data_IF_414074570533
#
_entry.id   IF_414074570533
#
_cell.length_a   1.000
_cell.length_b   1.000
_cell.length_c   1.000
_cell.angle_alpha   90.00
_cell.angle_beta   90.00
_cell.angle_gamma   90.00
#
_symmetry.space_group_name_H-M   'P 1'
#
loop_
_entity.id
_entity.type
_entity.pdbx_description
1 polymer ?
#
# COMPACT_ATOMS: atom_id res chain seq x y z
N UNK A 1 -8.31 -10.99 -27.97
CA UNK A 1 -7.90 -9.38 -29.09
C UNK A 1 -6.62 -9.44 -29.23
N UNK A 2 -5.83 -8.91 -29.95
CA UNK A 2 -4.63 -8.60 -30.64
C UNK A 2 -4.24 -7.22 -29.55
N UNK A 3 -2.82 -7.36 -29.07
CA UNK A 3 -2.93 -6.13 -28.43
C UNK A 3 -2.80 -4.89 -28.97
N UNK A 4 -3.20 -4.03 -28.16
CA UNK A 4 -3.59 -2.45 -28.18
C UNK A 4 -2.21 -1.87 -29.16
N UNK A 5 -2.09 -1.04 -30.15
CA UNK A 5 -1.13 -0.31 -30.69
C UNK A 5 -1.21 0.65 -29.34
N UNK A 6 0.30 1.44 -29.27
CA UNK A 6 1.00 2.49 -28.12
C UNK A 6 -0.41 3.77 -28.18
N UNK A 7 -0.76 4.01 -29.86
CA UNK A 7 -1.24 5.38 -30.27
C UNK A 7 -2.69 5.06 -29.96
N UNK A 8 -3.39 3.71 -29.96
CA UNK A 8 -4.63 3.25 -29.48
C UNK A 8 -4.83 3.59 -28.04
N UNK A 9 -3.91 3.02 -27.42
CA UNK A 9 -3.83 3.27 -25.63
C UNK A 9 -3.86 4.47 -25.22
N UNK A 10 -3.30 5.49 -26.13
CA UNK A 10 -3.16 6.96 -25.77
C UNK A 10 -4.23 7.86 -26.11
N UNK A 11 -4.78 7.10 -27.20
CA UNK A 11 -6.45 8.31 -27.33
C UNK A 11 -7.51 7.47 -26.30
N UNK A 12 -7.50 6.35 -25.87
CA UNK A 12 -8.36 5.61 -24.91
C UNK A 12 -7.60 6.54 -23.47
N UNK A 13 -7.16 6.89 -23.05
CA UNK A 13 -6.29 7.48 -21.80
C UNK A 13 -6.92 8.34 -21.93
N UNK A 14 -6.56 9.24 -23.15
CA UNK A 14 -6.58 10.75 -23.14
C UNK A 14 -8.49 10.99 -22.98
N UNK A 15 -9.18 10.49 -23.62
CA UNK A 15 -11.11 9.84 -23.55
C UNK A 15 -11.28 9.79 -21.92
N UNK A 16 -10.61 8.56 -21.67
CA UNK A 16 -11.08 8.40 -20.12
C UNK A 16 -10.73 9.40 -19.55
N UNK A 17 -9.47 10.11 -19.33
CA UNK A 17 -9.07 11.13 -18.42
C UNK A 17 -10.01 12.48 -18.66
N UNK A 18 -10.23 12.47 -19.92
CA UNK A 18 -11.21 13.74 -20.14
C UNK A 18 -13.19 13.56 -19.46
N UNK A 19 -12.87 12.13 -19.88
CA UNK A 19 -14.31 12.00 -18.81
C UNK A 19 -14.31 12.01 -17.57
N UNK A 20 -13.19 11.99 -17.05
CA UNK A 20 -13.14 11.55 -15.53
C UNK A 20 -12.99 12.97 -14.86
N UNK A 21 -12.44 13.87 -15.85
CA UNK A 21 -12.37 15.63 -15.28
C UNK A 21 -13.76 15.95 -14.99
N UNK A 22 -15.06 15.42 -15.60
CA UNK A 22 -16.28 15.64 -15.29
C UNK A 22 -17.15 14.51 -14.79
N UNK A 23 -16.45 13.58 -13.80
CA UNK A 23 -17.20 12.19 -13.40
C UNK A 23 -18.70 12.32 -13.12
N UNK A 24 -19.00 10.60 -14.10
CA UNK A 24 -20.55 10.55 -13.98
C UNK A 24 -21.03 10.52 -12.64
N UNK A 25 -21.78 10.99 -12.16
CA UNK A 25 -22.54 11.14 -10.90
C UNK A 25 -23.30 9.71 -10.35
N UNK A 26 -23.46 8.44 -11.32
CA UNK A 26 -23.79 7.35 -10.92
C UNK A 26 -22.71 6.17 -10.85
N UNK A 27 -23.02 5.60 -9.69
CA UNK A 27 -21.73 4.26 -9.40
C UNK A 27 -21.81 3.25 -10.71
N UNK A 28 -23.10 3.05 -10.97
CA UNK A 28 -22.91 2.39 -12.44
C UNK A 28 -22.51 2.58 -13.83
N UNK A 29 -22.26 4.22 -13.92
CA UNK A 29 -20.98 4.55 -14.71
C UNK A 29 -19.50 5.04 -14.32
N UNK A 30 -19.57 5.16 -13.43
CA UNK A 30 -18.37 5.81 -12.50
C UNK A 30 -17.75 4.56 -12.16
N UNK A 31 -17.56 3.50 -11.40
CA UNK A 31 -17.14 2.41 -11.39
C UNK A 31 -16.67 1.42 -12.79
N UNK A 32 -17.86 1.11 -13.88
CA UNK A 32 -16.87 0.76 -14.68
C UNK A 32 -15.83 1.46 -15.39
N UNK A 33 -16.29 2.69 -15.49
CA UNK A 33 -14.89 4.27 -15.94
C UNK A 33 -13.70 3.60 -15.39
N UNK A 34 -13.67 3.57 -14.19
CA UNK A 34 -12.70 3.24 -12.93
C UNK A 34 -11.98 2.31 -13.34
N UNK A 35 -12.41 1.10 -13.49
CA UNK A 35 -12.21 -0.44 -13.84
C UNK A 35 -11.25 -0.42 -15.45
N UNK A 36 -12.34 0.61 -16.43
CA UNK A 36 -11.34 0.33 -17.57
C UNK A 36 -10.46 0.81 -17.46
N UNK A 37 -10.18 2.41 -16.54
CA UNK A 37 -9.05 3.23 -16.22
C UNK A 37 -8.01 2.22 -16.08
N UNK A 38 -8.10 1.72 -14.59
CA UNK A 38 -7.16 0.51 -14.24
C UNK A 38 -6.57 -0.58 -15.42
N UNK A 39 -7.14 -0.70 -16.10
CA UNK A 39 -6.93 -1.80 -17.40
C UNK A 39 -5.94 -1.67 -18.38
N UNK A 40 -6.27 0.04 -18.24
CA UNK A 40 -5.37 1.11 -19.51
C UNK A 40 -4.13 1.02 -18.70
N UNK A 41 -4.30 1.74 -17.61
CA UNK A 41 -3.06 2.00 -17.06
C UNK A 41 -2.26 0.89 -16.56
N UNK A 42 -2.78 -0.38 -16.57
CA UNK A 42 -1.51 -1.85 -16.32
C UNK A 42 -1.19 -1.92 -17.41
N UNK A 43 -1.62 -1.49 -18.97
CA UNK A 43 -0.83 -1.89 -19.99
C UNK A 43 0.63 -0.89 -20.46
N UNK A 44 0.20 0.22 -19.71
CA UNK A 44 1.47 1.22 -19.61
C UNK A 44 2.49 0.74 -18.96
N UNK A 45 3.76 1.14 -19.87
CA UNK A 45 5.16 0.62 -19.62
C UNK A 45 5.76 1.75 -18.17
N UNK A 46 6.67 1.31 -17.44
CA UNK A 46 7.17 2.61 -16.73
C UNK A 46 8.48 3.53 -17.57
N UNK A 47 7.98 4.83 -17.48
CA UNK A 47 9.20 6.29 -17.96
C UNK A 47 8.50 5.92 -19.25
N UNK A 48 7.15 5.99 -19.54
CA UNK A 48 6.71 6.26 -21.08
C UNK A 48 7.26 7.61 -21.82
N UNK A 49 6.81 7.10 -23.01
CA UNK A 49 7.27 8.33 -23.94
C UNK A 49 6.73 9.45 -23.40
N UNK A 50 6.80 10.89 -24.51
CA UNK A 50 6.37 11.68 -23.90
C UNK A 50 5.09 11.94 -24.39
N UNK A 51 4.78 12.08 -25.22
CA UNK A 51 3.53 11.42 -26.10
C UNK A 51 2.35 10.70 -24.96
N UNK A 52 2.70 9.82 -24.39
CA UNK A 52 1.81 8.90 -23.72
C UNK A 52 1.46 9.53 -22.05
N UNK A 53 2.98 10.40 -21.70
CA UNK A 53 2.66 11.40 -20.35
C UNK A 53 2.04 12.52 -20.71
N UNK A 54 1.63 12.97 -21.82
CA UNK A 54 0.90 14.18 -22.19
C UNK A 54 -0.67 13.33 -22.12
N UNK A 55 -0.88 12.16 -22.51
CA UNK A 55 -1.92 11.44 -22.81
C UNK A 55 -2.72 10.84 -21.22
N UNK A 56 -1.96 10.83 -20.17
CA UNK A 56 -2.06 10.59 -18.98
C UNK A 56 -2.26 11.76 -18.06
N UNK A 57 -1.59 12.77 -18.61
CA UNK A 57 -2.09 14.31 -17.81
C UNK A 57 -3.26 14.32 -17.40
N UNK A 58 -4.52 14.52 -18.32
CA UNK A 58 -5.90 14.75 -18.14
C UNK A 58 -6.28 13.78 -16.63
N UNK A 59 -5.70 12.29 -16.70
CA UNK A 59 -6.53 11.29 -15.85
C UNK A 59 -5.54 11.88 -14.43
N UNK A 60 -4.43 12.06 -14.94
CA UNK A 60 -3.83 12.43 -13.35
C UNK A 60 -4.13 13.70 -12.75
N UNK A 61 -4.47 14.52 -13.48
CA UNK A 61 -5.38 15.72 -12.54
C UNK A 61 -6.61 15.19 -12.19
N UNK A 62 -7.46 14.78 -12.90
CA UNK A 62 -8.55 14.03 -12.17
C UNK A 62 -8.64 13.22 -10.93
N UNK A 63 -7.87 12.34 -11.08
CA UNK A 63 -8.03 10.99 -10.31
C UNK A 63 -7.64 11.61 -8.68
N UNK A 64 -6.55 13.04 -7.98
CA UNK A 64 -6.71 13.81 -7.16
C UNK A 64 -7.49 14.70 -6.83
N UNK A 65 -8.41 15.03 -7.93
CA UNK A 65 -9.52 16.10 -7.27
C UNK A 65 -10.63 15.56 -6.52
N UNK A 66 -10.51 16.12 -5.37
CA UNK A 66 -11.41 16.20 -3.63
C UNK A 66 -12.54 15.12 -4.31
N UNK A 67 -13.21 15.63 -5.29
CA UNK A 67 -14.62 14.82 -5.50
C UNK A 67 -14.23 13.17 -5.63
N UNK A 68 -13.01 12.39 -5.95
CA UNK A 68 -13.00 11.45 -6.55
C UNK A 68 -12.02 10.75 -5.12
N UNK A 69 -10.80 11.26 -4.27
CA UNK A 69 -10.48 10.98 -3.17
C UNK A 69 -11.21 10.61 -1.86
N UNK A 70 -12.18 12.34 -1.78
CA UNK A 70 -12.96 12.15 -0.85
C UNK A 70 -14.75 11.47 -0.68
N UNK A 71 -15.14 10.70 -1.72
CA UNK A 71 -15.84 10.06 -2.16
C UNK A 71 -16.74 9.47 -1.40
N UNK A 72 -17.77 9.16 -1.32
CA UNK A 72 -18.61 8.81 0.53
C UNK A 72 -18.50 7.09 0.00
N UNK A 73 -18.67 7.03 -1.30
CA UNK A 73 -18.52 5.07 -1.42
C UNK A 73 -17.03 4.91 -1.74
N UNK A 74 -17.30 3.61 -0.74
CA UNK A 74 -15.46 2.74 -0.39
C UNK A 74 -15.19 2.80 -2.05
N UNK A 75 -15.89 2.03 -2.76
CA UNK A 75 -15.53 1.11 -3.96
C UNK A 75 -15.08 2.20 -5.12
N UNK A 76 -15.19 3.08 -4.87
CA UNK A 76 -15.02 4.53 -5.65
C UNK A 76 -13.42 4.66 -5.11
N UNK A 77 -13.29 4.96 -3.85
CA UNK A 77 -11.88 5.07 -3.36
C UNK A 77 -11.41 4.24 -3.29
N UNK A 78 -11.54 3.10 -4.02
CA UNK A 78 -10.42 1.57 -3.84
C UNK A 78 -10.56 1.69 -5.38
N UNK A 79 -11.25 2.20 -6.38
CA UNK A 79 -11.21 2.31 -7.77
C UNK A 79 -10.29 3.41 -7.54
N UNK A 80 -10.29 4.09 -7.24
CA UNK A 80 -9.40 5.59 -7.73
C UNK A 80 -7.94 5.22 -6.49
N UNK A 81 -7.96 4.67 -6.18
CA UNK A 81 -6.62 4.33 -5.21
C UNK A 81 -5.66 3.08 -6.34
N UNK A 82 -6.61 2.23 -6.45
CA UNK A 82 -5.95 1.18 -7.93
C UNK A 82 -5.20 1.73 -8.99
N UNK A 83 -6.05 2.82 -9.91
CA UNK A 83 -5.43 3.72 -10.52
C UNK A 83 -4.25 4.08 -10.30
N UNK A 84 -4.39 5.15 -9.66
CA UNK A 84 -3.49 5.95 -8.99
C UNK A 84 -1.99 4.94 -8.26
N UNK A 85 -2.30 4.38 -8.10
CA UNK A 85 -1.27 2.90 -7.96
C UNK A 85 -0.39 2.57 -8.96
N UNK A 86 -1.22 2.39 -10.13
CA UNK A 86 -0.54 1.97 -11.47
C UNK A 86 0.10 3.73 -12.01
N UNK A 87 -0.99 4.35 -11.91
CA UNK A 87 0.07 6.17 -12.41
C UNK A 87 1.78 5.82 -11.55
N UNK A 88 1.52 5.87 -10.01
CA UNK A 88 2.87 5.90 -9.48
C UNK A 88 4.05 4.74 -9.81
N UNK A 89 3.44 3.25 -10.46
CA UNK A 89 4.02 2.74 -11.09
C UNK A 89 4.53 2.47 -12.64
N UNK A 90 4.13 4.13 -13.10
CA UNK A 90 4.59 4.40 -14.75
C UNK A 90 5.36 5.39 -14.18
N UNK A 91 5.37 6.38 -13.35
CA UNK A 91 5.79 7.46 -13.30
C UNK A 91 7.64 6.96 -12.34
N UNK A 92 7.00 6.07 -11.55
CA UNK A 92 8.90 5.72 -10.94
C UNK A 92 9.52 5.50 -11.79
N UNK A 93 10.89 6.00 -11.08
CA UNK A 93 11.45 6.49 -9.78
C UNK A 93 10.48 8.06 -8.93
N UNK A 94 10.49 8.69 -10.53
CA UNK A 94 9.77 9.63 -10.08
C UNK A 94 8.67 9.75 -9.56
N UNK A 95 8.16 10.73 -8.19
CA UNK A 95 6.54 10.79 -7.60
C UNK A 95 5.78 11.28 -8.92
N UNK A 96 4.25 10.81 -8.99
CA UNK A 96 3.52 11.30 -10.00
C UNK A 96 2.61 13.13 -9.27
N UNK A 97 2.67 13.16 -7.90
CA UNK A 97 2.39 14.50 -7.53
C UNK A 97 3.56 15.03 -6.76
N UNK A 98 3.65 16.29 -6.54
CA UNK A 98 3.68 17.11 -4.96
C UNK A 98 3.62 16.45 -3.75
N UNK A 99 4.40 16.64 -2.82
CA UNK A 99 4.54 15.96 -1.51
C UNK A 99 3.33 16.27 -0.59
N UNK A 100 2.37 17.14 -0.89
CA UNK A 100 1.15 17.34 -0.08
C UNK A 100 0.04 16.35 -1.00
N UNK A 101 0.55 16.08 -2.33
CA UNK A 101 -0.61 15.66 -2.89
C UNK A 101 -0.33 14.35 -2.72
N UNK A 102 0.80 13.81 -2.47
CA UNK A 102 1.05 12.83 -1.72
C UNK A 102 0.95 11.98 -0.95
N UNK A 103 0.90 12.91 0.21
CA UNK A 103 0.19 12.60 1.00
C UNK A 103 -1.34 12.16 1.23
N UNK A 104 -2.01 13.25 0.34
CA UNK A 104 -3.52 12.61 0.37
C UNK A 104 -3.71 11.29 -0.55
N UNK A 105 -2.41 10.71 -1.19
CA UNK A 105 -2.80 9.65 -2.43
C UNK A 105 -2.19 8.68 -1.03
N UNK A 106 -1.20 8.34 -0.42
CA UNK A 106 -0.70 7.88 0.49
C UNK A 106 -1.94 7.48 1.61
N UNK A 107 -2.73 8.48 2.06
CA UNK A 107 -3.49 8.04 2.73
C UNK A 107 -5.30 7.22 2.28
N UNK A 108 -5.14 7.39 0.81
CA UNK A 108 -5.91 6.75 0.16
C UNK A 108 -5.52 5.46 0.05
N UNK A 109 -4.45 5.12 -0.33
CA UNK A 109 -4.07 3.84 -0.38
C UNK A 109 -4.22 3.13 0.71
N UNK A 110 -3.63 3.88 1.77
CA UNK A 110 -3.77 2.81 3.41
C UNK A 110 -5.06 2.31 3.96
N UNK A 111 -5.83 3.50 3.12
CA UNK A 111 -7.08 3.55 4.40
C UNK A 111 -7.99 2.02 2.86
N UNK A 112 -7.44 1.48 1.40
CA UNK A 112 -7.25 0.80 0.82
C UNK A 112 -7.58 -0.57 1.56
N UNK A 113 -6.66 -0.71 2.43
CA UNK A 113 -6.06 -2.13 3.36
C UNK A 113 -7.05 -2.56 4.02
N UNK A 114 -7.91 -1.37 5.05
CA UNK A 114 -8.75 -2.02 5.84
C UNK A 114 -9.35 -3.33 5.77
N UNK A 115 -9.91 -3.58 4.97
CA UNK A 115 -10.58 -4.59 4.71
C UNK A 115 -10.56 -5.54 3.33
N UNK A 116 -9.07 -5.81 3.75
CA UNK A 116 -8.30 -7.13 2.74
C UNK A 116 -9.06 -8.17 3.04
N UNK A 117 -9.27 -8.75 4.21
CA UNK A 117 -9.89 -9.90 4.71
C UNK A 117 -11.28 -10.50 3.87
N UNK A 118 -11.81 -9.22 3.28
CA UNK A 118 -13.54 -9.89 3.15
C UNK A 118 -13.33 -9.82 1.36
N UNK A 119 -13.13 -11.11 1.42
CA UNK A 119 -12.35 -11.50 -0.12
C UNK A 119 -14.42 -11.52 -1.25
N UNK A 120 -15.04 -10.99 -0.73
CA UNK A 120 -16.57 -11.10 -1.19
C UNK A 120 -17.20 -9.50 -1.75
N UNK A 121 -16.12 -8.54 -1.14
CA UNK A 121 -16.03 -6.84 -1.84
C UNK A 121 -15.65 -7.33 -3.16
N UNK A 122 -16.53 -6.37 -3.80
CA UNK A 122 -16.05 -6.39 -5.32
C UNK A 122 -14.94 -5.80 -5.73
N UNK A 123 -14.20 -4.76 -4.66
CA UNK A 123 -12.70 -4.09 -4.58
C UNK A 123 -11.59 -5.26 -4.13
N UNK A 124 -11.94 -6.28 -3.73
CA UNK A 124 -11.07 -7.18 -2.70
C UNK A 124 -9.56 -7.13 -3.88
N UNK A 125 -9.84 -7.46 -5.75
CA UNK A 125 -9.36 -7.93 -6.07
C UNK A 125 -7.92 -6.75 -6.33
N UNK A 126 -8.84 -5.78 -6.58
CA UNK A 126 -8.21 -3.84 -6.79
C UNK A 126 -7.01 -3.68 -5.56
N UNK A 127 -7.54 -4.26 -3.92
CA UNK A 127 -6.82 -4.21 -2.65
C UNK A 127 -5.59 -5.26 -2.76
N UNK A 128 -5.85 -6.14 -3.14
CA UNK A 128 -4.61 -6.90 -3.48
C UNK A 128 -3.92 -6.45 -4.83
N UNK A 129 -4.30 -5.53 -6.14
CA UNK A 129 -3.14 -4.78 -6.87
C UNK A 129 -2.48 -3.86 -6.35
N UNK A 130 -3.55 -3.56 -5.28
CA UNK A 130 -3.07 -1.95 -4.99
C UNK A 130 -1.77 -2.24 -4.23
N UNK A 131 -2.01 -3.25 -3.14
CA UNK A 131 -0.85 -3.41 -2.05
C UNK A 131 0.82 -4.33 -3.35
N UNK A 132 0.19 -5.19 -4.23
CA UNK A 132 1.28 -5.51 -4.88
C UNK A 132 2.31 -4.84 -5.72
N UNK A 133 1.40 -3.35 -6.03
CA UNK A 133 1.87 -2.10 -7.11
C UNK A 133 2.57 -1.49 -5.72
N UNK A 134 2.35 -1.20 -4.62
CA UNK A 134 2.82 -0.51 -3.32
C UNK A 134 4.17 -1.25 -3.14
N UNK A 135 4.69 -2.60 -3.06
CA UNK A 135 5.58 -3.49 -2.26
C UNK A 135 6.61 -3.64 -4.12
N UNK A 136 5.68 -3.37 -5.06
CA UNK A 136 6.90 -4.04 -6.30
C UNK A 136 7.53 -2.46 -6.48
N UNK A 137 6.74 -0.95 -6.46
CA UNK A 137 7.83 -0.28 -6.34
C UNK A 137 8.12 0.79 -5.16
N UNK A 138 8.19 0.16 -4.38
CA UNK A 138 8.36 0.28 -2.94
C UNK A 138 8.05 1.96 -2.52
N UNK A 139 6.80 2.11 -2.69
CA UNK A 139 6.26 3.34 -2.30
C UNK A 139 5.93 3.79 -1.09
N UNK A 140 6.51 2.50 -0.25
CA UNK A 140 6.60 2.85 1.47
C UNK A 140 7.69 3.38 1.73
N UNK A 141 9.10 3.64 0.42
CA UNK A 141 10.11 4.50 1.05
C UNK A 141 9.82 6.12 0.43
N UNK A 142 8.50 6.44 -0.66
CA UNK A 142 8.39 7.80 -0.20
C UNK A 142 7.47 7.83 0.76
N UNK A 143 6.81 7.30 1.06
CA UNK A 143 6.27 7.73 2.83
C UNK A 143 6.69 7.63 3.55
N UNK A 144 8.28 7.15 3.77
CA UNK A 144 9.16 7.38 4.56
C UNK A 144 10.03 8.87 4.47
N UNK A 145 10.64 9.42 3.29
CA UNK A 145 10.99 10.99 2.85
C UNK A 145 10.17 11.63 2.87
N UNK A 146 8.11 11.66 2.78
CA UNK A 146 7.31 12.19 3.37
C UNK A 146 7.19 12.43 4.90
N UNK A 147 7.82 11.65 5.62
CA UNK A 147 7.63 11.61 6.99
C UNK A 147 5.75 11.42 7.75
N UNK A 148 5.65 10.04 6.60
CA UNK A 148 4.29 9.80 6.93
C UNK A 148 4.11 8.97 8.28
N UNK A 149 4.92 8.81 9.22
CA UNK A 149 4.56 8.01 10.43
C UNK A 149 3.65 7.66 10.74
N UNK A 150 2.21 8.56 10.95
CA UNK A 150 1.09 7.73 11.31
C UNK A 150 0.52 7.01 10.17
N UNK A 151 0.88 7.31 8.97
CA UNK A 151 0.19 6.24 8.15
C UNK A 151 0.73 5.10 8.09
N UNK A 152 2.11 5.43 8.14
CA UNK A 152 2.72 3.85 7.75
C UNK A 152 2.34 2.63 9.61
N UNK A 153 2.73 3.84 10.60
CA UNK A 153 1.76 2.50 11.64
C UNK A 153 0.24 2.13 10.99
N UNK A 154 -0.68 2.89 10.93
CA UNK A 154 -2.20 2.32 9.92
C UNK A 154 -1.70 0.98 8.96
N UNK A 155 -1.12 1.21 8.56
CA UNK A 155 -0.97 0.64 7.52
C UNK A 155 -0.55 -0.59 7.88
N UNK A 156 0.89 -1.02 8.83
CA UNK A 156 1.02 -2.18 9.79
C UNK A 156 0.02 -2.73 10.32
N UNK A 157 -0.53 -1.79 11.07
CA UNK A 157 -1.95 -2.46 11.77
C UNK A 157 -2.54 -3.12 10.83
N UNK A 158 -3.54 -2.23 9.87
CA UNK A 158 -4.16 -2.70 8.81
C UNK A 158 -3.83 -4.10 8.37
N UNK A 159 -2.50 -4.72 7.86
CA UNK A 159 -1.96 -5.64 7.39
C UNK A 159 -2.06 -6.79 8.38
N UNK A 160 -1.58 -6.61 9.62
CA UNK A 160 -1.75 -7.55 10.45
C UNK A 160 -2.71 -7.63 11.23
N UNK A 161 -4.38 -7.14 11.19
CA UNK A 161 -5.81 -7.43 11.25
C UNK A 161 -5.89 -7.91 10.17
N UNK A 162 -5.66 -7.84 9.01
CA UNK A 162 -6.67 -8.44 7.91
C UNK A 162 -5.86 -9.41 7.30
N UNK A 163 -5.01 -9.88 7.15
CA UNK A 163 -4.16 -10.83 6.97
C UNK A 163 -4.61 -12.68 7.26
N UNK A 164 -5.12 -13.40 6.38
CA UNK A 164 -5.54 -14.50 6.56
C UNK A 164 -5.19 -15.93 5.92
N UNK A 165 -5.13 -17.02 6.39
CA UNK A 165 -4.80 -18.43 5.42
C UNK A 165 -5.11 -18.32 4.27
N UNK A 166 -6.60 -18.12 3.87
CA UNK A 166 -6.59 -18.28 2.92
C UNK A 166 -6.78 -17.08 1.63
N UNK A 167 -5.73 -15.89 1.87
CA UNK A 167 -5.01 -14.95 0.97
C UNK A 167 -4.03 -15.77 0.52
N UNK A 168 -3.91 -15.57 -1.20
CA UNK A 168 -2.89 -15.77 -2.14
C UNK A 168 -1.51 -15.46 -1.27
N UNK A 169 -0.56 -16.50 -1.62
CA UNK A 169 0.93 -16.24 -0.97
C UNK A 169 1.61 -14.78 -1.70
N UNK A 170 1.17 -14.22 -2.80
CA UNK A 170 1.49 -12.74 -3.15
C UNK A 170 1.03 -11.56 -1.78
N UNK A 171 0.00 -12.02 -1.80
CA UNK A 171 -0.52 -10.84 -0.41
C UNK A 171 0.32 -11.21 0.98
N UNK A 172 0.67 -12.23 1.22
CA UNK A 172 1.43 -12.33 2.53
C UNK A 172 2.77 -11.40 1.68
N UNK A 173 3.46 -12.28 0.60
CA UNK A 173 4.85 -11.79 0.36
C UNK A 173 4.70 -10.17 0.21
N UNK A 174 3.81 -9.60 -0.50
CA UNK A 174 3.79 -8.35 -0.33
C UNK A 174 3.87 -7.31 0.84
N UNK A 175 3.06 -7.66 1.68
CA UNK A 175 3.07 -7.37 2.94
C UNK A 175 4.30 -7.11 3.73
N UNK A 176 4.99 -8.40 4.17
CA UNK A 176 6.10 -8.80 4.49
C UNK A 176 6.96 -7.87 3.95
N UNK A 177 7.40 -7.49 2.44
CA UNK A 177 7.88 -7.31 2.09
C UNK A 177 8.11 -5.05 2.09
N UNK A 178 6.78 -4.96 2.01
CA UNK A 178 6.79 -3.35 2.68
C UNK A 178 6.97 -3.15 4.06
N UNK A 179 6.44 -4.37 4.70
CA UNK A 179 6.87 -3.91 6.33
C UNK A 179 8.48 -4.24 6.46
N UNK A 180 9.10 -4.68 5.85
CA UNK A 180 10.83 -4.86 6.02
C UNK A 180 11.12 -3.88 5.62
N UNK A 181 11.15 -3.51 3.96
CA UNK A 181 11.42 -2.54 3.69
C UNK A 181 11.17 -0.99 4.40
N UNK A 182 10.16 -0.59 4.88
CA UNK A 182 9.51 0.05 5.45
C UNK A 182 11.16 0.40 6.92
N UNK A 183 11.15 -0.92 7.39
CA UNK A 183 12.16 -1.22 8.91
C UNK A 183 13.69 -1.15 8.32
N UNK A 184 14.00 -1.46 7.27
CA UNK A 184 15.28 -1.14 6.96
C UNK A 184 15.67 0.12 6.41
N UNK A 185 14.56 0.82 5.54
CA UNK A 185 15.32 2.07 5.24
C UNK A 185 14.76 3.59 6.10
N UNK A 186 14.33 2.98 6.86
CA UNK A 186 14.26 3.80 8.19
C UNK A 186 15.45 4.48 8.75
N UNK A 187 15.81 5.71 8.81
CA UNK A 187 16.66 6.36 9.24
C UNK A 187 17.13 5.96 10.84
N UNK A 188 15.87 6.22 11.37
CA UNK A 188 15.67 6.07 13.40
C UNK A 188 14.42 5.03 13.18
N UNK A 189 13.61 4.48 14.00
CA UNK A 189 13.05 3.72 14.13
C UNK A 189 12.18 3.55 15.72
N UNK A 190 10.94 4.43 15.43
CA UNK A 190 10.14 4.65 16.62
C UNK A 190 9.66 3.68 17.22
N UNK A 191 9.58 3.87 19.04
CA UNK A 191 8.74 2.83 19.79
C UNK A 191 7.53 2.61 18.68
N UNK A 192 6.47 3.56 18.52
CA UNK A 192 5.52 3.47 17.89
C UNK A 192 5.23 2.25 16.96
N UNK A 193 6.33 2.91 15.98
CA UNK A 193 6.38 1.83 14.46
C UNK A 193 6.64 0.48 14.70
N UNK A 194 7.35 0.03 15.87
CA UNK A 194 7.61 -1.14 16.57
C UNK A 194 6.20 -1.97 17.29
N UNK A 195 5.60 -1.24 17.55
CA UNK A 195 4.40 -1.15 18.68
C UNK A 195 3.08 -2.24 18.10
N UNK A 196 2.67 -2.20 16.65
CA UNK A 196 2.20 -3.21 15.80
C UNK A 196 2.35 -4.51 15.93
N UNK A 197 3.65 -4.43 15.66
CA UNK A 197 4.46 -5.95 15.03
C UNK A 197 4.60 -6.86 16.99
N UNK A 198 5.30 -6.36 17.71
CA UNK A 198 5.39 -6.35 19.31
C UNK A 198 3.85 -6.57 19.87
N UNK A 199 2.84 -6.00 19.57
CA UNK A 199 1.62 -6.26 19.93
C UNK A 199 1.30 -7.98 19.50
N UNK A 200 1.70 -7.84 18.21
CA UNK A 200 1.24 -9.07 17.53
C UNK A 200 2.00 -10.23 17.91
N UNK A 201 3.51 -10.08 18.62
CA UNK A 201 3.91 -11.03 19.11
C UNK A 201 3.96 -11.41 20.36
N UNK A 202 3.16 -10.57 21.06
CA UNK A 202 3.19 -10.71 22.29
C UNK A 202 2.65 -12.40 22.52
N UNK A 203 3.06 -13.45 23.55
CA UNK A 203 2.86 -14.52 23.87
C UNK A 203 1.79 -14.56 24.29
N UNK A 204 0.94 -14.22 25.23
CA UNK A 204 -0.58 -14.19 25.56
C UNK A 204 -1.13 -13.43 25.20
N UNK A 205 -1.17 -13.01 23.71
CA UNK A 205 -2.52 -12.20 22.81
C UNK A 205 -2.83 -13.82 21.80
N UNK A 206 -3.73 -14.36 22.87
CA UNK A 206 -4.60 -15.27 21.95
C UNK A 206 -5.48 -14.81 20.99
N UNK A 207 -5.78 -13.53 20.90
CA UNK A 207 -6.74 -12.31 19.85
C UNK A 207 -6.42 -12.74 18.72
N UNK A 208 -4.95 -12.78 18.29
CA UNK A 208 -4.10 -12.55 17.13
C UNK A 208 -3.66 -13.98 16.40
N UNK A 209 -4.50 -14.03 14.96
CA UNK A 209 -4.12 -15.25 14.62
C UNK A 209 -2.70 -15.67 14.07
N UNK A 210 -2.28 -16.84 14.43
CA UNK A 210 -1.29 -17.64 13.66
C UNK A 210 -0.46 -17.11 12.57
N UNK A 211 -1.33 -16.73 11.35
CA UNK A 211 -0.82 -15.92 10.22
C UNK A 211 -0.62 -14.47 10.45
N UNK A 212 -0.72 -14.07 11.11
CA UNK A 212 -0.65 -12.72 11.65
C UNK A 212 0.92 -12.32 12.57
N UNK A 213 1.16 -13.73 13.46
CA UNK A 213 1.94 -13.40 13.91
C UNK A 213 3.50 -14.41 13.05
N UNK A 214 3.31 -15.45 12.00
CA UNK A 214 3.85 -15.34 11.01
C UNK A 214 4.37 -14.43 10.28
N UNK A 215 3.76 -13.30 9.91
CA UNK A 215 3.92 -12.32 9.09
C UNK A 215 5.13 -11.33 10.17
N UNK A 216 4.36 -11.11 11.35
CA UNK A 216 5.69 -10.40 12.31
C UNK A 216 6.82 -10.66 12.41
N UNK A 217 6.67 -12.05 12.49
CA UNK A 217 7.74 -12.89 12.95
C UNK A 217 9.00 -12.96 11.45
N UNK A 218 8.49 -13.00 10.56
CA UNK A 218 8.82 -13.08 9.12
C UNK A 218 9.48 -11.72 8.99
N UNK A 219 8.96 -10.50 9.56
CA UNK A 219 9.30 -8.95 9.39
C UNK A 219 10.60 -8.54 10.46
N UNK A 220 10.45 -9.32 11.61
CA UNK A 220 11.78 -9.05 12.31
C UNK A 220 12.82 -9.54 11.89
N UNK A 221 12.59 -10.98 11.37
CA UNK A 221 13.59 -11.54 10.99
C UNK A 221 14.31 -11.64 9.65
N UNK A 222 13.33 -10.49 9.17
CA UNK A 222 13.93 -9.98 7.81
C UNK A 222 14.78 -8.73 8.11
N UNK A 223 14.62 -8.20 9.13
CA UNK A 223 15.06 -6.41 9.46
C UNK A 223 16.35 -7.34 11.37
N UNK A 224 16.40 -8.24 11.28
CA UNK A 224 16.90 -8.28 12.69
C UNK A 224 18.02 -7.44 13.02
N UNK A 225 19.17 -7.35 11.78
CA UNK A 225 20.33 -6.28 12.53
C UNK A 225 20.02 -4.97 12.25
N UNK A 226 19.06 -4.45 11.25
CA UNK A 226 18.40 -2.93 11.69
C UNK A 226 17.57 -2.83 13.03
N UNK A 227 16.93 -4.02 13.39
CA UNK A 227 16.02 -3.75 14.47
C UNK A 227 16.87 -4.07 16.17
N UNK A 228 17.78 -4.66 15.91
CA UNK A 228 18.47 -5.23 17.29
C UNK A 228 18.81 -4.09 18.29
N UNK A 229 19.30 -2.87 18.04
CA UNK A 229 19.25 -1.47 19.02
C UNK A 229 18.05 -1.29 19.41
N UNK A 230 16.96 -1.01 18.31
CA UNK A 230 15.71 -0.47 18.97
C UNK A 230 14.96 -1.39 20.12
N UNK A 231 15.31 -2.74 19.71
CA UNK A 231 13.92 -3.63 20.35
C UNK A 231 14.12 -3.49 21.80
N UNK A 232 15.69 -3.51 21.56
CA UNK A 232 16.42 -3.76 22.87
C UNK A 232 15.76 -2.17 23.77
N UNK A 233 15.74 -1.12 23.33
CA UNK A 233 15.73 0.01 24.02
C UNK A 233 13.55 0.00 24.15
N UNK A 234 12.99 -0.64 23.16
CA UNK A 234 11.87 -0.35 23.05
C UNK A 234 11.51 -1.58 24.53
N UNK A 235 11.44 -2.94 24.64
CA UNK A 235 11.67 -3.66 25.22
C UNK A 235 12.25 -3.38 26.79
N UNK A 236 13.01 -2.38 27.16
CA UNK A 236 13.28 -1.32 28.67
C UNK A 236 12.13 -0.39 28.87
N UNK A 237 11.84 -0.02 27.69
CA UNK A 237 10.89 1.96 27.92
C UNK A 237 9.87 0.96 28.36
N UNK A 238 8.95 -0.35 27.87
CA UNK A 238 7.70 -1.23 27.71
C UNK A 238 7.32 -1.55 29.57
N UNK A 239 9.01 -2.18 30.32
CA UNK A 239 8.98 -2.32 31.30
C UNK A 239 8.80 -4.13 31.02
N UNK A 240 8.79 -4.61 30.10
CA UNK A 240 8.28 -5.99 29.70
C UNK A 240 9.11 -7.19 29.63
N UNK A 241 8.78 -8.20 30.16
CA UNK A 241 9.69 -9.18 30.23
C UNK A 241 9.50 -9.94 28.61
N UNK A 242 10.80 -9.63 28.66
CA UNK A 242 11.40 -10.81 27.14
C UNK A 242 10.92 -11.92 26.91
N UNK A 243 10.44 -12.69 28.17
CA UNK A 243 9.53 -14.15 28.37
C UNK A 243 8.33 -13.47 27.81
N UNK A 244 7.99 -12.77 27.81
CA UNK A 244 6.51 -11.91 27.19
C UNK A 244 6.40 -11.95 25.71
N UNK A 245 7.26 -11.95 25.07
CA UNK A 245 7.54 -11.89 23.56
C UNK A 245 7.50 -13.50 23.03
N UNK A 246 7.68 -13.69 21.22
CA UNK A 246 7.82 -14.60 21.03
C UNK A 246 9.26 -15.07 20.78
N UNK A 247 9.92 -16.31 20.18
CA UNK A 247 11.27 -16.87 20.59
C UNK A 247 11.87 -15.64 19.28
N UNK A 248 11.21 -15.35 18.27
CA UNK A 248 11.98 -14.43 17.18
C UNK A 248 12.87 -13.60 18.10
N UNK A 249 11.77 -12.89 18.39
CA UNK A 249 12.23 -10.90 19.36
C UNK A 249 13.49 -11.61 20.38
N UNK A 250 13.33 -12.88 21.04
CA UNK A 250 14.41 -12.74 21.96
C UNK A 250 16.00 -13.34 21.16
N UNK A 251 15.88 -13.70 20.18
CA UNK A 251 16.92 -14.18 19.15
C UNK A 251 17.65 -13.32 18.82
N UNK A 252 16.93 -12.18 18.30
CA UNK A 252 17.33 -10.61 17.43
C UNK A 252 17.82 -9.73 18.78
N UNK A 253 17.47 -10.01 19.61
CA UNK A 253 17.96 -8.99 20.77
C UNK A 253 18.64 -9.94 21.65
N UNK A 254 19.48 -11.25 21.98
CA UNK A 254 20.15 -11.64 22.46
C UNK A 254 21.64 -11.93 21.28
N UNK A 255 21.74 -11.90 19.85
CA UNK A 255 22.70 -11.53 19.02
C UNK A 255 23.88 -10.00 19.20
#
# INVERSE_FOLDING_TARGET
MPPLSDKELEERLTAAGNSLLQPPSSLDELLPLLDQIEELLSKVEQSPAKSMQAALSPLMKALVAEELVKHPNVDVKVGVASCISEITRITAPDAPYDDDKMKDVFQLIVSSFENLADTSSRSHEKRATILETVAKVRSCVIMLDLECDQMIIEMFQNFLKSIRVYHAEVIFASMETIMTLVLEESEDISPDLLNPILATLKRNNEAVMPIAKKLAERVIQNSADKLRPYLTQALESLDASLDDYSEVVLLVVAE
#
